data_IF_597557950151
#
_entry.id   IF_597557950151
#
_cell.length_a   1.000
_cell.length_b   1.000
_cell.length_c   1.000
_cell.angle_alpha   90.00
_cell.angle_beta   90.00
_cell.angle_gamma   90.00
#
_symmetry.space_group_name_H-M   'P 1'
#
loop_
_entity.id
_entity.type
_entity.pdbx_description
1 polymer ?
#
# COMPACT_ATOMS: atom_id res chain seq x y z
N UNK A 1 -14.96 -15.33 17.07
CA UNK A 1 -13.39 -15.18 17.41
C UNK A 1 -12.31 -14.54 16.70
N UNK A 2 -12.22 -13.09 17.09
CA UNK A 2 -11.47 -12.35 15.88
C UNK A 2 -9.84 -12.75 15.79
N UNK A 3 -9.93 -13.32 14.10
CA UNK A 3 -7.98 -13.36 14.13
C UNK A 3 -7.45 -11.91 14.51
N UNK A 4 -6.06 -12.50 15.11
CA UNK A 4 -5.18 -11.65 15.54
C UNK A 4 -4.25 -11.65 14.59
N UNK A 5 -3.53 -10.33 14.35
CA UNK A 5 -2.64 -10.45 12.75
C UNK A 5 -1.84 -9.29 13.07
N UNK A 6 -0.45 -9.67 13.26
CA UNK A 6 0.50 -8.67 13.37
C UNK A 6 0.92 -8.14 12.26
N UNK A 7 1.07 -7.02 11.55
CA UNK A 7 1.90 -6.47 10.38
C UNK A 7 3.38 -5.60 10.97
N UNK A 8 4.49 -6.23 10.76
CA UNK A 8 6.09 -5.96 10.79
C UNK A 8 6.29 -4.58 9.37
N UNK A 9 6.28 -3.80 9.77
CA UNK A 9 6.48 -2.54 8.95
C UNK A 9 5.36 -1.69 8.35
N UNK A 10 5.02 -0.42 8.49
CA UNK A 10 4.32 0.48 7.78
C UNK A 10 4.68 1.48 6.61
N UNK A 11 5.37 0.21 5.67
CA UNK A 11 5.50 0.77 4.49
C UNK A 11 3.79 0.66 3.73
N UNK A 12 4.00 0.67 2.12
CA UNK A 12 2.87 0.24 1.18
C UNK A 12 2.28 -1.32 1.65
N UNK A 13 3.51 -1.54 1.26
CA UNK A 13 2.57 -3.43 1.45
C UNK A 13 2.34 -3.69 2.88
N UNK A 14 2.54 -3.24 3.86
CA UNK A 14 2.10 -3.70 4.90
C UNK A 14 0.89 -2.54 5.63
N UNK A 15 0.72 -1.65 4.96
CA UNK A 15 -0.67 -0.68 5.15
C UNK A 15 -1.58 -1.04 4.62
N UNK A 16 -1.16 -1.73 3.20
CA UNK A 16 -2.20 -2.24 2.08
C UNK A 16 -2.58 -3.66 3.58
N UNK A 17 -1.86 -4.74 3.57
CA UNK A 17 -2.01 -5.63 4.25
C UNK A 17 -3.08 -5.67 5.35
N UNK A 18 -2.74 -4.32 6.17
CA UNK A 18 -2.98 -3.93 7.62
C UNK A 18 -4.86 -3.71 7.16
N UNK A 19 -4.83 -3.06 6.32
CA UNK A 19 -6.57 -2.46 5.80
C UNK A 19 -7.28 -3.93 5.49
N UNK A 20 -6.56 -4.54 4.73
CA UNK A 20 -7.20 -4.91 3.86
C UNK A 20 -7.80 -6.57 4.83
N UNK A 21 -6.88 -7.05 6.04
CA UNK A 21 -7.16 -7.48 7.03
C UNK A 21 -8.06 -7.31 8.04
N UNK A 22 -7.96 -5.78 8.38
CA UNK A 22 -9.01 -5.04 8.93
C UNK A 22 -10.54 -5.43 8.74
N UNK A 23 -10.50 -4.64 7.48
CA UNK A 23 -12.04 -5.02 6.41
C UNK A 23 -12.22 -6.26 6.70
N UNK A 24 -11.56 -7.25 6.42
CA UNK A 24 -12.19 -8.69 6.85
C UNK A 24 -12.25 -9.01 8.38
N UNK A 25 -12.19 -8.03 9.15
CA UNK A 25 -13.06 -8.33 10.33
C UNK A 25 -11.78 -8.48 11.13
N UNK A 26 -10.30 -8.66 11.17
CA UNK A 26 -9.25 -8.90 12.06
C UNK A 26 -9.06 -7.81 12.99
N UNK A 27 -8.32 -8.81 14.42
CA UNK A 27 -7.67 -7.62 15.17
C UNK A 27 -6.29 -7.35 14.96
N UNK A 28 -5.71 -6.05 14.49
CA UNK A 28 -4.56 -5.83 13.32
C UNK A 28 -3.54 -5.10 14.17
N UNK A 29 -2.35 -5.01 14.65
CA UNK A 29 -1.62 -4.14 14.91
C UNK A 29 -0.22 -4.28 14.30
N UNK A 30 0.10 -3.12 13.49
CA UNK A 30 0.85 -2.74 12.97
C UNK A 30 2.28 -1.82 13.75
N UNK A 31 3.65 -2.56 13.50
CA UNK A 31 5.07 -2.44 14.16
C UNK A 31 5.46 -1.28 13.20
N UNK A 32 5.84 -0.07 13.39
CA UNK A 32 7.03 0.46 12.84
C UNK A 32 8.67 1.08 13.26
N UNK A 33 9.50 0.75 12.25
CA UNK A 33 10.73 1.16 13.16
C UNK A 33 10.70 2.59 13.28
N UNK A 34 10.61 3.43 12.41
CA UNK A 34 10.79 4.80 11.79
C UNK A 34 9.57 5.75 13.03
N UNK A 35 9.76 7.03 13.10
CA UNK A 35 8.70 7.63 13.96
C UNK A 35 7.70 7.80 12.89
N UNK A 36 7.56 7.45 11.59
CA UNK A 36 6.11 8.18 10.94
C UNK A 36 6.49 7.12 10.01
N UNK A 37 4.83 6.55 9.90
CA UNK A 37 4.76 5.33 8.54
C UNK A 37 4.74 5.99 7.30
N UNK A 38 4.89 4.62 6.47
CA UNK A 38 5.03 5.41 5.14
C UNK A 38 6.17 6.25 4.40
N UNK A 39 7.60 6.42 5.24
CA UNK A 39 8.20 6.98 5.28
C UNK A 39 9.39 6.38 3.71
N UNK A 40 9.27 5.63 2.89
CA UNK A 40 9.68 5.72 1.89
C UNK A 40 8.77 6.00 0.87
N UNK A 41 7.43 5.45 1.24
CA UNK A 41 6.55 5.66 -0.21
C UNK A 41 6.33 7.43 -0.30
N UNK A 42 6.61 8.00 0.81
CA UNK A 42 6.14 9.93 0.72
C UNK A 42 7.49 10.51 -0.13
N UNK A 43 8.58 9.38 -0.45
CA UNK A 43 10.17 10.05 -1.36
C UNK A 43 9.80 9.69 -2.51
N UNK A 44 8.79 8.06 -3.32
CA UNK A 44 8.66 8.02 -4.37
C UNK A 44 8.18 8.93 -5.28
N UNK A 45 8.64 8.82 -6.68
CA UNK A 45 8.40 9.52 -7.67
C UNK A 45 8.85 11.16 -7.29
N UNK A 46 10.13 11.55 -7.05
CA UNK A 46 10.22 13.05 -6.59
C UNK A 46 9.06 13.58 -5.83
N UNK A 47 8.80 12.77 -4.68
CA UNK A 47 7.49 13.37 -3.85
C UNK A 47 6.38 13.79 -4.45
N UNK A 48 6.15 12.94 -5.71
CA UNK A 48 4.61 12.31 -6.19
C UNK A 48 3.72 11.59 -5.91
N UNK A 49 4.92 10.14 -5.89
CA UNK A 49 4.15 9.04 -5.10
C UNK A 49 3.62 8.25 -6.63
N UNK A 50 5.14 7.84 -7.38
CA UNK A 50 5.01 6.49 -8.34
C UNK A 50 3.94 5.73 -7.77
N UNK A 51 3.01 4.93 -8.05
CA UNK A 51 1.57 4.36 -7.33
C UNK A 51 1.95 2.48 -7.88
N UNK A 52 2.26 3.25 -9.22
CA UNK A 52 2.05 1.23 -9.91
C UNK A 52 2.35 1.73 -11.51
N UNK A 53 2.78 1.11 -12.22
CA UNK A 53 2.45 1.52 -13.64
C UNK A 53 1.42 0.71 -14.12
N UNK A 54 0.96 0.64 -15.70
CA UNK A 54 -0.02 0.70 -16.90
C UNK A 54 0.38 -0.27 -16.99
N UNK A 55 -0.40 -1.75 -17.46
CA UNK A 55 0.34 -2.88 -18.56
C UNK A 55 1.83 -3.40 -18.25
N UNK A 56 1.79 -4.08 -16.61
CA UNK A 56 2.83 -4.46 -15.63
C UNK A 56 2.69 -5.99 -16.26
N UNK A 57 4.19 -6.13 -16.58
CA UNK A 57 4.13 -7.76 -16.88
C UNK A 57 5.03 -8.39 -16.14
N UNK A 58 5.27 -9.49 -15.69
CA UNK A 58 6.45 -10.52 -14.89
C UNK A 58 7.72 -9.99 -15.34
N UNK A 59 8.02 -9.53 -16.73
CA UNK A 59 9.84 -9.74 -17.16
C UNK A 59 10.28 -8.15 -16.75
N UNK A 60 8.48 -7.20 -16.44
CA UNK A 60 9.82 -5.91 -15.57
C UNK A 60 9.56 -5.80 -14.03
N UNK A 61 10.09 -7.01 -13.73
CA UNK A 61 10.05 -7.55 -12.38
C UNK A 61 11.83 -8.42 -12.59
N UNK A 62 12.20 -8.64 -11.05
CA UNK A 62 13.38 -9.27 -11.22
C UNK A 62 13.16 -10.51 -11.17
N UNK A 63 14.13 -11.09 -12.06
CA UNK A 63 14.32 -12.50 -12.20
C UNK A 63 13.47 -13.67 -11.25
N UNK A 64 13.98 -13.72 -9.92
CA UNK A 64 13.22 -14.21 -8.84
C UNK A 64 11.78 -14.42 -8.92
N UNK A 65 11.35 -13.36 -9.19
CA UNK A 65 10.22 -12.73 -8.54
C UNK A 65 9.11 -13.60 -9.82
N UNK A 66 9.56 -13.51 -11.05
CA UNK A 66 8.92 -13.99 -12.35
C UNK A 66 7.97 -15.05 -12.40
N UNK A 67 8.66 -16.41 -11.76
CA UNK A 67 7.89 -17.69 -11.71
C UNK A 67 6.71 -17.38 -11.01
N UNK A 68 6.66 -16.41 -9.86
CA UNK A 68 5.41 -16.08 -8.88
C UNK A 68 4.79 -15.32 -9.83
N UNK A 69 4.93 -14.60 -10.31
CA UNK A 69 4.09 -13.04 -10.67
C UNK A 69 2.60 -13.59 -11.62
N UNK A 70 2.53 -14.55 -12.73
CA UNK A 70 1.50 -14.68 -13.27
C UNK A 70 0.23 -15.42 -12.54
N UNK A 71 0.59 -16.05 -11.63
CA UNK A 71 -0.24 -16.44 -10.49
C UNK A 71 -0.74 -15.17 -9.73
N UNK A 72 0.09 -14.53 -9.16
CA UNK A 72 -0.78 -13.12 -8.72
C UNK A 72 -1.40 -12.40 -9.37
N UNK A 73 -0.70 -12.18 -10.47
CA UNK A 73 -1.53 -11.03 -11.39
C UNK A 73 -2.87 -11.61 -11.81
N UNK A 74 -2.81 -13.43 -12.22
CA UNK A 74 -4.51 -13.87 -12.04
C UNK A 74 -5.37 -13.60 -11.11
N UNK A 75 -4.75 -12.88 -9.64
CA UNK A 75 -5.77 -12.57 -8.58
C UNK A 75 -5.71 -10.99 -8.56
N UNK A 76 -4.75 -10.36 -8.57
CA UNK A 76 -4.89 -9.10 -8.06
C UNK A 76 -4.39 -8.72 -9.74
N UNK A 77 -5.39 -7.77 -10.23
CA UNK A 77 -5.72 -6.95 -11.00
C UNK A 77 -5.16 -5.65 -10.79
N UNK A 78 -4.74 -4.98 -12.25
CA UNK A 78 -4.50 -3.24 -11.99
C UNK A 78 -5.68 -2.72 -11.46
N UNK A 79 -7.05 -2.72 -12.28
CA UNK A 79 -7.56 -2.66 -11.75
C UNK A 79 -8.45 -2.33 -10.25
N UNK A 80 -8.04 -3.99 -9.26
CA UNK A 80 -7.92 -4.11 -7.76
C UNK A 80 -7.57 -3.57 -7.51
N UNK A 81 -6.54 -2.46 -7.53
CA UNK A 81 -5.14 -1.75 -7.30
C UNK A 81 -5.99 -0.12 -7.20
N UNK A 82 -6.20 0.04 -8.67
CA UNK A 82 -7.04 1.72 -8.72
C UNK A 82 -8.31 1.56 -7.73
N UNK A 83 -9.04 0.53 -7.54
CA UNK A 83 -10.30 0.05 -6.76
C UNK A 83 -10.05 0.71 -5.14
N UNK A 84 -8.97 -0.32 -4.82
CA UNK A 84 -8.15 -0.43 -3.41
C UNK A 84 -8.16 1.05 -3.14
N UNK A 85 -6.89 2.00 -3.97
CA UNK A 85 -6.94 3.26 -3.67
C UNK A 85 -7.60 4.32 -3.71
N UNK A 86 -8.45 4.04 -4.87
CA UNK A 86 -10.09 4.92 -4.91
C UNK A 86 -10.84 4.83 -3.41
N UNK A 87 -11.30 3.67 -3.06
CA UNK A 87 -11.81 3.58 -1.46
C UNK A 87 -11.24 3.96 -0.43
N UNK A 88 -9.65 4.40 -0.19
CA UNK A 88 -9.42 4.99 0.62
C UNK A 88 -9.19 7.08 0.43
N UNK A 89 -9.60 7.11 -0.86
CA UNK A 89 -9.58 8.55 -1.44
C UNK A 89 -8.60 8.42 -1.97
N UNK A 90 -7.65 7.78 -2.73
CA UNK A 90 -6.16 8.42 -3.64
C UNK A 90 -6.75 7.90 -5.01
N UNK A 91 -7.84 9.27 -5.77
CA UNK A 91 -7.87 8.98 -7.37
C UNK A 91 -6.25 9.25 -7.72
N UNK A 92 -6.63 8.37 -9.11
CA UNK A 92 -5.58 8.30 -9.66
C UNK A 92 -5.52 9.15 -11.54
N UNK A 93 -4.24 9.50 -11.41
CA UNK A 93 -4.26 9.54 -13.17
C UNK A 93 -3.12 8.83 -13.66
N UNK A 94 -2.90 8.49 -14.90
CA UNK A 94 -2.13 8.25 -15.96
C UNK A 94 -0.83 8.81 -16.48
N UNK A 95 0.60 8.97 -16.33
CA UNK A 95 1.58 9.60 -17.07
C UNK A 95 2.49 9.03 -17.50
N UNK A 96 2.15 8.95 -19.00
CA UNK A 96 3.37 7.84 -19.67
C UNK A 96 3.69 6.40 -19.17
N UNK A 97 2.57 5.71 -18.54
CA UNK A 97 2.10 4.58 -18.23
C UNK A 97 2.30 4.20 -17.02
N UNK A 98 2.63 5.72 -16.43
CA UNK A 98 3.04 5.46 -14.54
C UNK A 98 1.92 6.05 -14.32
N UNK A 99 1.30 5.63 -12.69
CA UNK A 99 0.22 5.80 -12.07
C UNK A 99 0.54 6.78 -10.81
N UNK A 100 0.21 7.78 -11.08
CA UNK A 100 0.01 9.08 -9.95
C UNK A 100 -1.06 9.43 -9.25
N UNK A 101 -0.85 9.87 -7.77
CA UNK A 101 -2.07 10.49 -7.33
C UNK A 101 -2.42 11.68 -7.71
N UNK A 102 -4.08 12.46 -8.51
CA UNK A 102 -4.48 13.32 -8.86
C UNK A 102 -3.80 14.71 -8.30
N UNK A 103 -3.81 15.18 -6.61
CA UNK A 103 -2.92 15.59 -5.88
C UNK A 103 -1.52 16.11 -6.20
N UNK A 104 -0.89 15.19 -6.97
CA UNK A 104 0.39 14.78 -7.48
C UNK A 104 1.51 15.18 -6.19
N UNK A 105 0.73 14.62 -5.20
CA UNK A 105 1.72 15.11 -3.46
C UNK A 105 1.90 13.66 -2.59
N UNK A 106 3.12 12.78 -2.54
CA UNK A 106 2.83 11.58 -1.80
C UNK A 106 2.59 11.70 -0.38
N UNK A 107 2.54 12.94 0.19
CA UNK A 107 1.83 13.29 1.41
C UNK A 107 0.71 12.53 1.68
N UNK A 108 -0.10 13.19 0.98
CA UNK A 108 -1.76 13.07 0.47
C UNK A 108 -1.94 11.64 0.14
N UNK A 109 -1.48 10.35 -0.39
CA UNK A 109 -1.28 9.69 -0.53
C UNK A 109 -0.93 8.46 1.49
N UNK A 110 0.13 9.19 1.90
CA UNK A 110 0.23 8.53 2.84
C UNK A 110 -0.77 8.79 4.28
N UNK A 111 -1.47 10.04 4.25
CA UNK A 111 -2.18 10.42 5.00
C UNK A 111 -3.60 10.24 4.62
N UNK A 112 -4.04 9.26 3.25
CA UNK A 112 -5.30 8.30 3.10
C UNK A 112 -4.96 7.28 3.49
N UNK A 113 -3.60 6.27 3.66
CA UNK A 113 -3.77 5.46 4.32
C UNK A 113 -4.03 6.03 6.08
N UNK A 114 -3.17 6.37 6.51
CA UNK A 114 -3.14 6.89 7.67
C UNK A 114 -4.19 6.62 8.33
N UNK A 115 -5.17 7.50 7.66
CA UNK A 115 -6.97 8.06 7.96
C UNK A 115 -7.78 6.44 8.06
N UNK A 116 -7.55 5.89 6.63
CA UNK A 116 -8.29 4.25 6.89
C UNK A 116 -7.81 3.54 7.70
N UNK A 117 -6.35 3.55 8.11
CA UNK A 117 -5.68 2.68 9.50
C UNK A 117 -6.43 3.43 10.91
N UNK A 118 -6.75 4.76 10.69
CA UNK A 118 -7.41 4.73 12.32
C UNK A 118 -8.86 4.81 11.82
N UNK A 119 -9.36 4.86 10.81
CA UNK A 119 -10.96 4.88 10.63
C UNK A 119 -11.12 3.84 11.28
N UNK A 120 -10.76 2.13 10.93
CA UNK A 120 -10.59 1.31 11.14
C UNK A 120 -9.79 0.57 11.94
N UNK A 121 -9.58 1.56 13.48
CA UNK A 121 -9.21 1.08 14.80
C UNK A 121 -8.23 0.52 14.37
N UNK A 122 -7.23 0.78 13.50
CA UNK A 122 -6.37 -0.20 13.46
C UNK A 122 -4.74 0.37 14.47
N UNK A 123 -3.96 -0.61 15.31
CA UNK A 123 -3.34 0.00 16.41
C UNK A 123 -1.87 -0.29 15.53
N UNK A 124 -1.05 1.19 15.63
CA UNK A 124 0.37 1.25 15.25
C UNK A 124 1.44 1.43 16.12
N UNK A 125 2.09 0.96 16.55
CA UNK A 125 3.59 1.07 17.40
C UNK A 125 4.07 1.35 16.54
N UNK A 126 4.71 2.92 15.83
CA UNK A 126 5.82 3.23 15.94
C UNK A 126 6.96 3.10 16.80
N UNK A 127 8.98 3.60 16.33
CA UNK A 127 9.82 3.69 16.36
C UNK A 127 10.09 2.30 17.62
N UNK A 128 9.67 1.33 16.92
CA UNK A 128 10.22 -0.46 17.27
C UNK A 128 10.32 -1.05 16.89
N UNK A 129 12.09 -1.43 16.93
CA UNK A 129 12.40 -2.39 16.10
C UNK A 129 12.26 -4.18 16.63
N UNK A 130 11.68 -4.77 15.25
CA UNK A 130 11.27 -6.56 15.56
C UNK A 130 12.75 -7.13 14.95
#
# INVERSE_FOLDING_TARGET
MKSKVIIVGAGAAGMCAAIIAARNGADVLILEKNQTVGKKLSMTGNGRCNLSHAGIVPEDYNQSARAYLPSLFRQISEKDVRDFLKSIGVLIREEEGGLYPYSGQASSVVEAFQSEIRHLGIRVIDQVQV
#
